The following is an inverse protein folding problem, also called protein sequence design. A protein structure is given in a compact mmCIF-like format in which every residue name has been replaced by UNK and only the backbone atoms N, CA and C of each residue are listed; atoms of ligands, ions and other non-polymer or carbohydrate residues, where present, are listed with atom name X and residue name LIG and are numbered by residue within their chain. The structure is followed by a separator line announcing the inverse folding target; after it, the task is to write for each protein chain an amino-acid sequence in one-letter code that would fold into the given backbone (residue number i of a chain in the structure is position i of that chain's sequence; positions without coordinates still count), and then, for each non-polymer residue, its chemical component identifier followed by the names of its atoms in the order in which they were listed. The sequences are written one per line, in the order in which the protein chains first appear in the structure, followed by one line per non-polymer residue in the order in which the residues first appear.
data_IF_511679227744
#
_entry.id   IF_511679227744
#
_cell.length_a   1.000
_cell.length_b   1.000
_cell.length_c   1.000
_cell.angle_alpha   90.00
_cell.angle_beta   90.00
_cell.angle_gamma   90.00
#
_symmetry.space_group_name_H-M   'P 1'
#
loop_
_entity.id
_entity.type
_entity.pdbx_description
1 polymer ?
#
# COMPACT_ATOMS: atom_id res chain seq x y z
N UNK A 1 22.93 -30.27 -12.82
CA UNK A 1 23.59 -28.94 -12.03
C UNK A 1 24.02 -27.46 -12.34
N UNK A 2 24.25 -27.33 -13.19
CA UNK A 2 24.63 -26.14 -14.06
C UNK A 2 23.81 -25.07 -14.66
N UNK A 3 22.22 -25.89 -14.33
CA UNK A 3 21.41 -24.33 -15.25
C UNK A 3 21.10 -23.58 -13.87
N UNK A 4 20.88 -23.99 -12.63
CA UNK A 4 20.57 -23.31 -11.48
C UNK A 4 21.41 -22.42 -11.06
N UNK A 5 22.52 -22.22 -11.33
CA UNK A 5 23.99 -21.47 -10.89
C UNK A 5 23.96 -20.42 -11.27
N UNK A 6 23.49 -20.14 -12.87
CA UNK A 6 23.14 -18.85 -13.59
C UNK A 6 22.20 -18.39 -13.64
N UNK A 7 21.25 -19.06 -13.07
CA UNK A 7 19.97 -18.07 -12.55
C UNK A 7 19.67 -17.28 -10.99
N UNK A 8 21.04 -17.15 -10.50
CA UNK A 8 20.69 -16.10 -9.44
C UNK A 8 22.26 -15.76 -9.60
N UNK A 9 22.98 -15.51 -10.52
CA UNK A 9 24.25 -14.64 -10.74
C UNK A 9 24.41 -13.92 -9.89
N UNK A 10 23.68 -12.62 -10.39
CA UNK A 10 23.50 -11.23 -9.83
C UNK A 10 23.00 -11.02 -8.27
N UNK A 11 22.78 -12.06 -7.48
CA UNK A 11 22.30 -12.13 -6.61
C UNK A 11 23.29 -13.03 -5.51
N UNK A 12 23.70 -14.04 -6.40
CA UNK A 12 24.82 -15.06 -5.40
C UNK A 12 25.78 -13.32 -4.26
N UNK A 13 25.92 -14.22 -3.18
CA UNK A 13 26.67 -13.67 -2.19
C UNK A 13 26.26 -12.60 -1.50
N UNK A 14 25.15 -11.63 -1.98
CA UNK A 14 24.05 -10.90 -1.75
C UNK A 14 23.32 -11.01 -0.41
N UNK A 15 22.82 -10.62 0.52
CA UNK A 15 21.87 -10.85 1.30
C UNK A 15 20.61 -10.19 1.02
N UNK A 16 19.75 -11.39 0.76
CA UNK A 16 18.02 -11.01 0.78
C UNK A 16 17.45 -10.78 2.22
N UNK A 17 16.72 -9.84 2.38
CA UNK A 17 15.71 -9.86 3.81
C UNK A 17 14.52 -9.84 2.96
N UNK A 18 13.42 -10.91 4.39
CA UNK A 18 12.20 -11.27 3.52
C UNK A 18 11.80 -9.71 5.01
N UNK A 19 10.95 -8.84 4.52
CA UNK A 19 10.09 -8.04 5.09
C UNK A 19 9.08 -7.91 4.74
N UNK A 20 7.45 -7.43 5.93
CA UNK A 20 6.24 -6.73 5.06
C UNK A 20 5.54 -6.18 5.61
N UNK A 21 4.69 -5.29 5.83
CA UNK A 21 3.86 -4.19 5.80
C UNK A 21 2.38 -4.43 5.50
N UNK A 22 1.62 -5.24 7.00
CA UNK A 22 0.50 -5.42 7.24
C UNK A 22 -0.16 -6.28 6.49
N UNK A 23 0.71 -7.91 5.78
CA UNK A 23 0.26 -8.99 5.35
C UNK A 23 1.10 -8.63 3.78
N UNK A 24 1.24 -7.74 3.82
CA UNK A 24 1.75 -7.30 2.09
C UNK A 24 3.61 -7.75 2.08
N UNK A 25 4.06 -8.53 1.47
CA UNK A 25 5.46 -9.17 1.84
C UNK A 25 6.45 -8.94 0.47
N UNK A 26 7.87 -8.64 0.75
CA UNK A 26 8.95 -8.08 0.30
C UNK A 26 9.82 -8.95 0.68
N UNK A 27 11.17 -8.89 -0.85
CA UNK A 27 12.29 -8.94 -0.70
C UNK A 27 13.20 -7.93 -0.56
N UNK A 28 14.05 -8.03 0.00
CA UNK A 28 15.12 -6.89 0.20
C UNK A 28 16.44 -6.99 -0.42
N UNK A 29 16.88 -6.26 -0.85
CA UNK A 29 18.62 -5.75 -0.97
C UNK A 29 18.94 -4.39 -0.63
N UNK A 30 20.06 -4.18 -0.37
CA UNK A 30 20.80 -3.44 -0.51
C UNK A 30 22.06 -3.38 -1.19
N UNK A 31 21.75 -2.73 -2.57
CA UNK A 31 22.82 -2.23 -4.07
C UNK A 31 22.73 -0.58 -4.34
N UNK A 32 23.39 0.31 -3.39
CA UNK A 32 23.57 1.58 -3.11
C UNK A 32 23.65 1.96 -4.90
N UNK A 33 24.69 1.62 -5.49
CA UNK A 33 24.64 1.90 -6.89
C UNK A 33 24.42 1.12 -7.87
N UNK A 34 23.25 0.09 -7.84
CA UNK A 34 22.45 -0.71 -8.67
C UNK A 34 23.00 -1.28 -9.35
N UNK A 35 24.00 -2.34 -9.31
CA UNK A 35 25.42 -2.97 -9.98
C UNK A 35 24.47 -4.34 -10.64
N UNK A 36 23.38 -4.65 -9.61
CA UNK A 36 22.85 -6.27 -9.87
C UNK A 36 21.60 -5.70 -10.53
N UNK A 37 21.70 -6.51 -11.93
CA UNK A 37 21.15 -6.63 -13.22
C UNK A 37 19.96 -7.53 -12.77
N UNK A 38 18.65 -6.60 -12.25
CA UNK A 38 17.36 -7.16 -11.68
C UNK A 38 16.45 -7.52 -13.25
N UNK A 39 16.57 -8.14 -13.90
CA UNK A 39 15.39 -8.40 -14.89
C UNK A 39 14.27 -9.35 -14.51
N UNK A 40 13.02 -9.25 -15.21
CA UNK A 40 11.82 -9.60 -14.45
C UNK A 40 11.93 -10.85 -14.26
N UNK A 41 12.77 -11.95 -15.66
CA UNK A 41 12.83 -12.80 -15.22
C UNK A 41 13.30 -13.72 -13.51
N UNK A 42 14.29 -12.75 -12.70
CA UNK A 42 14.82 -13.05 -11.61
C UNK A 42 14.25 -12.85 -10.43
N UNK A 43 13.44 -11.63 -10.83
CA UNK A 43 12.75 -10.89 -9.70
C UNK A 43 11.28 -11.93 -9.55
N UNK A 44 11.09 -12.77 -10.81
CA UNK A 44 9.58 -13.48 -10.97
C UNK A 44 9.97 -14.80 -9.88
N UNK A 45 11.52 -15.37 -10.08
CA UNK A 45 11.87 -16.31 -9.48
C UNK A 45 12.26 -16.50 -7.91
N UNK A 46 12.67 -15.48 -8.10
CA UNK A 46 13.03 -15.22 -6.49
C UNK A 46 11.33 -14.88 -5.94
N UNK A 47 10.24 -13.89 -6.40
CA UNK A 47 9.40 -14.05 -5.57
C UNK A 47 8.33 -15.54 -5.47
N UNK A 48 8.88 -15.69 -6.63
CA UNK A 48 8.32 -17.37 -6.86
C UNK A 48 7.63 -18.22 -5.08
N UNK A 49 7.10 -18.37 -4.73
CA UNK A 49 6.43 -18.73 -3.35
C UNK A 49 6.96 -20.65 -3.33
N UNK A 50 6.70 -21.05 -4.54
CA UNK A 50 7.20 -22.65 -4.42
C UNK A 50 8.74 -22.54 -4.58
N UNK A 51 9.44 -22.05 -5.49
CA UNK A 51 10.59 -22.41 -6.26
C UNK A 51 11.58 -20.75 -5.82
N UNK A 52 10.79 -20.16 -5.44
CA UNK A 52 11.95 -19.22 -4.90
C UNK A 52 11.75 -18.93 -3.28
N UNK A 53 11.97 -17.85 -2.86
CA UNK A 53 11.60 -17.12 -1.67
C UNK A 53 10.35 -16.99 -0.80
N UNK A 54 10.06 -16.38 -2.07
CA UNK A 54 8.29 -16.05 -2.51
C UNK A 54 8.28 -14.98 -1.61
N UNK A 55 7.49 -13.67 -2.41
CA UNK A 55 7.01 -12.00 -2.00
C UNK A 55 5.87 -12.11 -2.66
N UNK A 56 5.37 -11.10 -3.12
CA UNK A 56 4.76 -10.31 -3.12
C UNK A 56 5.45 -9.50 -4.69
N UNK A 57 6.68 -8.89 -3.61
CA UNK A 57 7.55 -8.32 -4.45
C UNK A 57 9.17 -7.85 -4.44
N UNK A 58 9.60 -7.33 -4.75
CA UNK A 58 10.96 -7.35 -4.94
C UNK A 58 11.82 -5.51 -4.32
N UNK A 59 12.35 -5.16 -3.68
CA UNK A 59 12.83 -3.84 -3.33
C UNK A 59 13.80 -4.04 -3.27
N UNK A 60 14.68 -2.85 -4.16
CA UNK A 60 15.96 -2.78 -4.16
C UNK A 60 16.23 -1.51 -3.04
N UNK A 61 17.13 -1.39 -2.37
CA UNK A 61 17.44 -0.30 -1.94
C UNK A 61 18.70 0.57 -2.68
N UNK A 62 18.43 1.20 -3.61
CA UNK A 62 20.04 2.06 -3.76
C UNK A 62 19.40 3.41 -3.86
N UNK A 63 20.93 4.36 -4.03
CA UNK A 63 21.02 5.50 -4.05
C UNK A 63 20.18 6.46 -5.02
N UNK A 64 19.75 7.66 -4.72
CA UNK A 64 18.38 8.36 -5.70
C UNK A 64 19.17 9.17 -6.76
N UNK A 65 20.35 9.31 -6.85
CA UNK A 65 21.03 9.28 -7.89
C UNK A 65 21.32 8.74 -9.08
N UNK A 66 20.65 7.40 -8.52
CA UNK A 66 21.21 5.85 -9.64
C UNK A 66 20.44 6.31 -10.36
N UNK A 67 19.39 6.52 -10.76
CA UNK A 67 18.08 6.69 -11.14
C UNK A 67 17.75 8.31 -12.42
N UNK A 68 17.14 7.87 -13.04
CA UNK A 68 17.12 9.20 -13.27
C UNK A 68 15.81 9.96 -13.52
N UNK A 69 14.96 8.94 -12.69
CA UNK A 69 13.75 9.90 -11.92
C UNK A 69 14.33 10.20 -10.54
N UNK A 70 15.53 9.64 -10.17
CA UNK A 70 16.53 10.26 -8.78
C UNK A 70 16.27 11.57 -8.84
N UNK A 71 17.34 11.60 -10.42
CA UNK A 71 18.00 12.61 -10.51
C UNK A 71 17.27 14.34 -10.36
N UNK A 72 16.43 13.66 -11.28
CA UNK A 72 14.99 14.78 -11.05
C UNK A 72 14.43 14.88 -9.54
N UNK A 73 14.35 14.06 -8.56
CA UNK A 73 14.10 14.47 -7.66
C UNK A 73 15.22 15.23 -6.83
N UNK A 74 16.28 15.19 -6.87
CA UNK A 74 17.24 15.79 -6.21
C UNK A 74 17.77 17.12 -6.73
N UNK A 75 17.50 17.56 -7.59
CA UNK A 75 17.38 19.15 -8.19
C UNK A 75 16.39 20.12 -7.26
N UNK A 76 15.23 18.76 -6.29
CA UNK A 76 14.21 20.02 -5.85
C UNK A 76 14.38 19.41 -4.25
N UNK A 77 15.03 18.02 -4.40
CA UNK A 77 15.33 17.65 -3.00
C UNK A 77 16.48 17.12 -2.80
N UNK A 78 17.60 17.79 -2.62
CA UNK A 78 18.99 17.65 -2.52
C UNK A 78 19.16 16.70 -1.31
N UNK A 79 18.89 16.68 -0.40
CA UNK A 79 18.48 15.57 1.00
C UNK A 79 18.50 14.09 0.53
N UNK A 80 17.45 13.86 0.08
CA UNK A 80 16.73 12.85 -0.74
C UNK A 80 17.70 11.45 -0.86
N UNK A 81 18.46 11.15 -0.16
CA UNK A 81 19.59 9.77 -0.25
C UNK A 81 18.79 8.02 -0.60
N UNK A 82 18.02 8.10 -0.26
CA UNK A 82 17.08 6.40 -0.59
C UNK A 82 16.68 6.67 -1.30
N UNK A 83 16.57 5.42 -2.38
CA UNK A 83 15.37 5.52 -3.76
C UNK A 83 14.63 4.12 -3.65
N UNK A 84 13.60 3.75 -3.00
CA UNK A 84 12.79 2.58 -3.50
C UNK A 84 12.47 2.13 -4.68
N UNK A 85 13.61 0.50 -5.30
CA UNK A 85 13.11 0.32 -6.47
C UNK A 85 12.33 -0.77 -6.36
N UNK A 86 11.11 -0.84 -6.67
CA UNK A 86 9.82 -1.74 -6.44
C UNK A 86 9.96 -2.38 -7.84
N UNK A 87 9.17 -3.61 -7.81
CA UNK A 87 8.96 -4.14 -9.13
C UNK A 87 8.09 -5.82 -7.79
N UNK A 88 6.91 -5.73 -8.53
CA UNK A 88 5.96 -6.80 -8.84
C UNK A 88 6.54 -7.77 -8.88
N UNK A 89 5.57 -8.76 -8.01
CA UNK A 89 6.36 -10.58 -8.30
C UNK A 89 6.52 -10.92 -9.73
N UNK A 90 5.56 -10.20 -10.82
CA UNK A 90 6.36 -10.38 -12.13
C UNK A 90 7.21 -10.02 -12.40
N UNK A 91 8.06 -9.22 -11.56
CA UNK A 91 9.21 -8.77 -12.23
C UNK A 91 8.48 -7.51 -13.17
N UNK A 92 7.56 -6.41 -13.10
CA UNK A 92 7.26 -5.58 -13.95
C UNK A 92 7.55 -4.15 -12.70
N UNK A 93 8.14 -3.28 -13.26
CA UNK A 93 8.58 -1.99 -12.36
C UNK A 93 6.87 -1.27 -11.92
N UNK A 94 7.13 -1.09 -10.75
CA UNK A 94 5.52 -0.17 -10.40
C UNK A 94 6.78 0.68 -9.59
N UNK A 95 5.80 2.20 -9.54
CA UNK A 95 6.10 3.44 -9.09
C UNK A 95 5.54 3.58 -7.73
N UNK A 96 4.74 2.76 -6.60
CA UNK A 96 5.01 2.73 -5.01
C UNK A 96 3.87 1.99 -4.64
N UNK A 97 4.30 1.44 -3.67
CA UNK A 97 3.17 0.81 -2.77
C UNK A 97 3.54 1.49 -1.45
N UNK A 98 2.55 1.70 -0.57
CA UNK A 98 2.29 2.24 0.76
C UNK A 98 2.77 1.51 1.69
N UNK A 99 2.56 0.23 1.35
CA UNK A 99 2.86 -0.94 2.46
C UNK A 99 4.71 -1.15 1.78
N UNK A 100 4.70 -1.34 1.04
CA UNK A 100 6.30 -1.44 0.47
C UNK A 100 7.28 -0.45 1.14
N UNK A 101 6.61 0.95 0.74
CA UNK A 101 7.58 2.27 1.50
C UNK A 101 7.91 2.12 3.11
N UNK A 102 6.54 2.00 3.92
CA UNK A 102 6.46 1.23 5.31
C UNK A 102 7.87 0.25 5.78
N UNK A 103 7.23 -1.16 5.03
CA UNK A 103 8.47 -1.69 4.98
C UNK A 103 9.96 -1.44 4.56
N UNK A 104 9.91 -0.54 3.29
CA UNK A 104 11.62 -0.45 3.15
C UNK A 104 12.04 0.39 4.11
N UNK A 105 11.33 1.85 4.63
CA UNK A 105 12.24 2.32 5.80
C UNK A 105 12.36 1.58 7.24
N UNK A 106 11.42 0.76 7.20
CA UNK A 106 11.82 -0.62 9.07
C UNK A 106 13.34 -1.32 7.97
N UNK A 107 13.19 -1.35 7.03
CA UNK A 107 14.42 -2.32 6.41
C UNK A 107 15.82 -1.40 6.27
N UNK A 108 15.54 -0.41 6.22
CA UNK A 108 16.59 0.42 6.06
C UNK A 108 17.20 0.90 7.65
N UNK A 109 16.12 1.13 8.54
CA UNK A 109 16.17 1.07 9.83
C UNK A 109 16.93 -0.15 10.77
N UNK A 110 16.81 -0.94 10.36
CA UNK A 110 17.45 -2.52 10.90
C UNK A 110 18.61 -2.77 10.41
N UNK A 111 18.99 -2.48 9.14
CA UNK A 111 20.25 -2.49 8.14
C UNK A 111 21.11 -1.34 8.64
N UNK A 112 20.85 -0.25 9.67
CA UNK A 112 21.65 0.47 9.55
C UNK A 112 21.97 0.93 8.72
N UNK A 113 21.30 1.72 7.67
CA UNK A 113 21.73 2.36 6.70
C UNK A 113 20.75 3.91 7.25
N UNK A 114 19.88 3.71 7.97
CA UNK A 114 19.28 5.22 8.72
C UNK A 114 19.35 5.08 9.96
N UNK A 115 19.57 5.81 11.01
CA UNK A 115 18.81 6.43 12.28
C UNK A 115 17.10 6.96 11.74
N UNK A 116 16.31 6.81 12.61
CA UNK A 116 15.15 7.34 12.43
C UNK A 116 14.31 6.44 14.23
N UNK A 117 14.27 8.17 14.76
CA UNK A 117 13.12 7.88 15.70
C UNK A 117 12.16 8.08 16.18
N UNK A 118 11.54 7.51 16.92
CA UNK A 118 10.08 7.94 17.16
C UNK A 118 10.21 9.06 17.17
N UNK A 119 8.78 9.66 16.19
CA UNK A 119 8.27 11.15 16.10
C UNK A 119 9.11 11.71 14.90
N UNK A 120 10.43 11.08 14.18
CA UNK A 120 11.17 12.25 13.25
C UNK A 120 10.43 11.00 11.73
N UNK A 121 10.94 11.73 10.97
CA UNK A 121 10.52 11.25 9.16
C UNK A 121 11.90 11.40 8.38
N UNK A 122 11.72 10.29 7.24
CA UNK A 122 12.84 10.41 6.28
C UNK A 122 11.72 10.66 5.35
N UNK A 123 12.80 11.42 4.00
CA UNK A 123 12.16 11.35 2.44
C UNK A 123 13.24 9.89 2.49
N UNK A 124 12.14 9.45 0.79
CA UNK A 124 12.56 8.40 0.14
C UNK A 124 11.67 8.52 -0.95
N UNK A 125 12.91 8.74 -2.30
CA UNK A 125 12.69 8.78 -3.65
C UNK A 125 11.93 7.56 -3.70
N UNK A 126 10.82 7.45 -4.97
CA UNK A 126 9.94 6.84 -5.60
C UNK A 126 10.05 7.04 -6.87
N UNK A 127 9.86 6.38 -7.72
CA UNK A 127 9.04 6.18 -9.32
C UNK A 127 7.82 7.57 -9.19
N UNK A 128 7.03 7.36 -8.13
CA UNK A 128 5.61 8.60 -8.17
C UNK A 128 6.60 9.63 -7.56
N UNK A 129 7.46 10.05 -7.52
CA UNK A 129 8.11 10.56 -6.39
C UNK A 129 8.38 10.98 -5.17
N UNK A 130 8.51 12.03 -4.42
CA UNK A 130 9.18 11.94 -2.89
C UNK A 130 8.17 11.56 -1.93
N UNK A 131 8.29 10.49 -0.90
CA UNK A 131 7.34 9.88 0.03
C UNK A 131 8.21 10.19 1.46
N UNK A 132 7.23 11.10 2.36
CA UNK A 132 7.95 11.45 3.44
C UNK A 132 6.78 10.03 4.52
N UNK A 133 7.92 9.40 5.00
CA UNK A 133 7.40 8.61 6.61
C UNK A 133 7.96 9.16 7.32
N UNK A 134 7.43 9.32 8.67
CA UNK A 134 7.13 9.16 9.67
C UNK A 134 7.22 7.82 10.39
N UNK A 135 8.26 7.56 11.68
CA UNK A 135 7.73 6.89 12.63
C UNK A 135 7.37 6.85 14.30
N UNK A 136 6.18 6.13 14.10
CA UNK A 136 5.39 6.50 14.88
C UNK A 136 5.89 5.20 15.98
N UNK A 137 4.99 5.48 17.50
CA UNK A 137 5.07 4.35 18.11
C UNK A 137 4.66 2.91 17.77
N UNK A 138 3.75 2.68 16.78
CA UNK A 138 3.25 1.41 16.98
C UNK A 138 3.79 0.94 15.03
N UNK A 139 4.45 1.44 14.38
CA UNK A 139 5.05 1.59 13.08
C UNK A 139 5.38 2.77 12.40
N UNK A 140 4.95 2.90 11.30
CA UNK A 140 5.33 4.03 10.25
C UNK A 140 3.98 4.55 9.55
N UNK A 141 3.64 5.40 9.49
CA UNK A 141 3.13 6.92 8.40
C UNK A 141 3.27 7.14 7.36
N UNK A 142 2.91 7.43 6.38
CA UNK A 142 3.37 7.62 4.97
C UNK A 142 2.19 8.73 3.99
N UNK A 143 2.13 10.32 4.01
CA UNK A 143 1.33 10.61 3.51
C UNK A 143 1.28 9.82 1.58
N UNK A 144 -0.13 9.76 1.67
CA UNK A 144 -0.07 9.41 0.32
C UNK A 144 -0.83 9.88 -1.00
N UNK A 145 -0.54 11.46 -0.24
CA UNK A 145 -1.28 12.32 -1.02
C UNK A 145 -3.12 12.60 -1.26
N UNK A 146 -2.99 13.65 -1.96
CA UNK A 146 -4.76 14.00 -1.96
C UNK A 146 -5.87 13.02 -2.69
N UNK A 147 -6.31 12.56 -2.68
CA UNK A 147 -7.56 11.84 -3.00
C UNK A 147 -8.71 12.86 -3.58
N UNK A 148 -9.46 11.93 -5.09
CA UNK A 148 -10.52 12.64 -5.22
C UNK A 148 -11.84 11.66 -5.79
N UNK A 149 -13.04 11.63 -6.21
CA UNK A 149 -13.78 11.06 -6.84
C UNK A 149 -13.29 10.99 -7.99
N UNK A 150 -13.57 9.75 -9.32
CA UNK A 150 -13.12 9.64 -10.04
C UNK A 150 -13.77 10.08 -10.97
N UNK A 151 -15.79 9.95 -10.39
CA UNK A 151 -16.42 10.57 -11.38
C UNK A 151 -17.03 12.19 -10.86
N UNK A 152 -16.80 13.09 -9.90
CA UNK A 152 -16.97 14.13 -9.48
C UNK A 152 -18.05 14.61 -9.11
N UNK A 153 -18.60 15.68 -9.54
CA UNK A 153 -19.96 15.95 -8.92
C UNK A 153 -20.86 14.88 -9.48
N UNK A 154 -20.84 14.22 -10.41
CA UNK A 154 -22.08 12.89 -10.42
C UNK A 154 -21.91 12.11 -9.07
N UNK A 155 -20.81 11.42 -8.59
CA UNK A 155 -20.47 10.54 -7.40
C UNK A 155 -20.67 11.61 -5.92
N UNK A 156 -20.68 12.87 -5.92
CA UNK A 156 -20.88 13.40 -4.67
C UNK A 156 -22.03 13.51 -4.75
N UNK A 157 -23.10 13.91 -5.91
CA UNK A 157 -24.32 13.91 -5.72
C UNK A 157 -25.38 13.06 -5.41
N UNK A 158 -24.92 12.16 -6.21
CA UNK A 158 -25.44 10.29 -6.06
C UNK A 158 -25.21 9.70 -4.58
N UNK A 159 -24.01 9.86 -4.23
CA UNK A 159 -23.29 9.09 -3.25
C UNK A 159 -22.85 7.54 -3.92
N UNK A 160 -23.16 7.17 -5.26
CA UNK A 160 -22.29 6.01 -5.91
C UNK A 160 -22.17 6.48 -7.61
N UNK A 161 -21.84 5.93 -8.18
CA UNK A 161 -21.38 6.22 -9.59
C UNK A 161 -21.15 4.57 -10.35
N UNK A 162 -21.36 3.77 -9.91
CA UNK A 162 -21.06 2.10 -10.50
C UNK A 162 -22.11 1.44 -9.19
N UNK A 163 -22.20 -0.12 -9.96
CA UNK A 163 -23.01 -1.53 -9.56
C UNK A 163 -22.06 -2.23 -9.81
N UNK A 164 -21.54 -3.02 -8.54
CA UNK A 164 -20.98 -4.16 -8.74
C UNK A 164 -21.24 -5.63 -8.00
N UNK A 165 -21.07 -6.56 -9.22
CA UNK A 165 -21.64 -8.04 -9.05
C UNK A 165 -20.17 -8.67 -8.38
N UNK A 166 -20.32 -9.00 -7.19
CA UNK A 166 -19.19 -10.46 -7.22
C UNK A 166 -19.64 -11.90 -6.82
N UNK A 167 -19.35 -12.74 -6.71
CA UNK A 167 -19.37 -14.24 -6.46
C UNK A 167 -19.58 -13.98 -4.72
N UNK A 168 -20.98 -14.44 -4.14
CA UNK A 168 -21.20 -14.32 -2.74
C UNK A 168 -22.25 -13.21 -3.00
N UNK A 169 -22.46 -12.65 -3.69
CA UNK A 169 -23.60 -11.04 -3.85
C UNK A 169 -24.79 -12.25 -4.09
N UNK A 170 -25.97 -11.84 -3.73
CA UNK A 170 -27.17 -11.98 -4.82
C UNK A 170 -27.83 -11.34 -5.51
N UNK A 171 -27.42 -9.94 -5.73
CA UNK A 171 -27.45 -8.68 -5.89
C UNK A 171 -25.98 -7.69 -6.35
N UNK A 172 -26.49 -7.07 -7.86
CA UNK A 172 -25.42 -5.55 -7.33
C UNK A 172 -25.68 -5.04 -6.58
N UNK A 173 -24.16 -4.13 -5.90
CA UNK A 173 -24.32 -3.32 -5.31
C UNK A 173 -24.04 -2.32 -5.36
N UNK A 174 -24.11 -0.95 -4.99
CA UNK A 174 -24.07 0.46 -4.98
C UNK A 174 -22.72 0.51 -5.06
N UNK A 175 -21.63 1.24 -5.80
CA UNK A 175 -20.45 1.76 -5.30
C UNK A 175 -20.01 3.13 -5.72
N UNK A 176 -18.58 3.79 -5.12
CA UNK A 176 -18.34 4.63 -5.41
C UNK A 176 -17.00 4.33 -5.79
N UNK A 177 -16.59 5.35 -6.93
CA UNK A 177 -15.30 5.46 -7.55
C UNK A 177 -14.34 6.32 -7.16
N UNK A 178 -12.83 6.20 -6.66
CA UNK A 178 -12.32 7.07 -6.03
C UNK A 178 -10.86 6.65 -6.55
N UNK A 179 -10.34 8.04 -6.50
CA UNK A 179 -8.74 7.77 -7.10
C UNK A 179 -7.85 8.43 -5.71
N UNK A 180 -6.79 7.53 -5.53
CA UNK A 180 -5.95 7.85 -4.92
C UNK A 180 -4.60 7.55 -5.80
N UNK A 181 -4.62 8.25 -6.76
CA UNK A 181 -3.29 8.39 -7.84
C UNK A 181 -3.99 6.91 -8.87
N UNK A 182 -4.49 6.14 -8.52
CA UNK A 182 -4.88 5.04 -9.24
C UNK A 182 -6.63 4.41 -8.39
N UNK A 183 -7.25 3.91 -9.63
CA UNK A 183 -8.73 3.38 -9.51
C UNK A 183 -8.70 2.78 -8.33
N UNK A 184 -10.04 3.40 -7.99
CA UNK A 184 -10.54 2.11 -6.67
C UNK A 184 -11.89 2.40 -6.35
N UNK A 185 -12.68 1.50 -6.65
CA UNK A 185 -14.30 0.90 -6.52
C UNK A 185 -14.77 0.31 -5.40
N UNK A 186 -15.38 1.02 -4.56
CA UNK A 186 -15.29 1.52 -2.97
C UNK A 186 -17.00 0.59 -2.74
N UNK A 187 -17.58 -0.64 -2.27
CA UNK A 187 -18.59 -1.59 -2.03
C UNK A 187 -19.09 -1.49 -0.73
N UNK A 188 -20.00 -0.54 0.00
CA UNK A 188 -20.52 -0.54 1.53
C UNK A 188 -21.11 -2.28 1.74
N UNK A 189 -20.85 -3.03 2.13
CA UNK A 189 -21.78 -3.98 2.69
C UNK A 189 -22.31 -3.84 4.00
N UNK A 190 -23.80 -4.29 4.38
CA UNK A 190 -24.46 -4.19 5.63
C UNK A 190 -23.90 -5.35 6.66
N UNK A 191 -23.05 -5.92 6.83
CA UNK A 191 -22.93 -7.05 7.67
C UNK A 191 -21.67 -7.47 7.18
N UNK A 192 -20.37 -8.47 8.17
CA UNK A 192 -19.18 -9.62 8.09
C UNK A 192 -20.03 -10.67 7.14
N UNK A 193 -21.19 -11.03 7.55
CA UNK A 193 -21.38 -12.43 7.19
C UNK A 193 -21.39 -11.83 5.80
N UNK A 194 -22.18 -11.24 4.88
CA UNK A 194 -21.75 -10.63 3.50
C UNK A 194 -20.46 -10.77 3.19
N UNK A 195 -19.35 -10.01 3.94
CA UNK A 195 -18.04 -9.71 3.64
C UNK A 195 -17.23 -11.08 3.87
N UNK A 196 -17.60 -11.94 4.57
CA UNK A 196 -16.64 -13.03 4.34
C UNK A 196 -17.35 -13.96 3.34
N UNK A 197 -18.52 -14.20 3.03
CA UNK A 197 -18.78 -14.97 1.81
C UNK A 197 -19.06 -14.98 0.60
N UNK A 198 -17.62 -13.97 0.27
CA UNK A 198 -17.45 -13.43 -0.74
C UNK A 198 -16.18 -14.32 -1.38
N UNK A 199 -15.79 -14.43 -2.87
CA UNK A 199 -14.77 -15.07 -3.67
C UNK A 199 -14.36 -14.11 -4.24
N UNK A 200 -13.70 -13.57 -3.58
CA UNK A 200 -12.89 -12.56 -4.56
C UNK A 200 -10.90 -12.92 -5.48
N UNK A 201 -11.04 -14.20 -5.21
CA UNK A 201 -10.37 -15.16 -5.92
C UNK A 201 -11.04 -15.01 -7.46
N UNK A 202 -11.79 -14.58 -7.72
CA UNK A 202 -12.63 -14.25 -9.12
C UNK A 202 -13.02 -12.69 -9.12
N UNK A 203 -12.47 -12.08 -10.04
CA UNK A 203 -12.73 -10.67 -10.67
C UNK A 203 -13.85 -10.18 -10.54
N UNK A 204 -14.79 -8.95 -9.44
CA UNK A 204 -15.97 -8.65 -9.53
C UNK A 204 -15.99 -7.44 -11.01
N UNK A 205 -17.76 -7.61 -11.08
CA UNK A 205 -17.94 -6.92 -12.20
C UNK A 205 -18.14 -5.92 -12.03
N UNK A 206 -17.92 -4.85 -12.97
CA UNK A 206 -18.24 -3.59 -12.61
C UNK A 206 -19.20 -2.98 -13.32
N UNK A 207 -19.93 -2.15 -13.54
CA UNK A 207 -20.57 -1.27 -14.43
C UNK A 207 -21.00 -0.20 -13.80
N UNK A 208 -20.40 1.21 -14.86
CA UNK A 208 -20.42 1.05 -16.63
C UNK A 208 -19.20 0.64 -16.17
N UNK A 209 -17.88 -0.82 -16.91
CA UNK A 209 -16.81 -1.15 -17.00
C UNK A 209 -15.89 -0.39 -16.65
N UNK A 210 -15.20 0.35 -16.00
CA UNK A 210 -13.88 1.19 -15.69
C UNK A 210 -13.06 0.97 -17.22
N UNK A 211 -12.50 1.89 -17.74
CA UNK A 211 -11.43 1.71 -18.56
C UNK A 211 -10.05 0.85 -19.02
N UNK A 212 -9.50 1.29 -17.58
CA UNK A 212 -8.01 0.99 -17.15
C UNK A 212 -8.83 -0.47 -16.19
N UNK A 213 -9.45 -0.31 -15.90
CA UNK A 213 -9.79 -1.50 -14.74
C UNK A 213 -9.65 -0.74 -13.35
N UNK A 214 -10.22 -1.25 -12.24
CA UNK A 214 -10.05 -1.04 -11.23
C UNK A 214 -9.36 -1.85 -9.88
N UNK A 215 -8.69 -1.24 -9.19
CA UNK A 215 -9.15 -2.57 -7.51
C UNK A 215 -10.35 -1.86 -6.69
N UNK A 216 -10.92 -3.18 -6.28
CA UNK A 216 -12.42 -3.45 -5.93
C UNK A 216 -12.09 -3.58 -4.46
N UNK A 217 -12.60 -2.49 -3.58
CA UNK A 217 -12.39 -2.50 -1.88
C UNK A 217 -14.02 -3.14 -1.64
N UNK A 218 -14.59 -4.14 -0.53
CA UNK A 218 -15.77 -4.64 0.18
C UNK A 218 -16.03 -3.71 1.63
N UNK A 219 -16.04 -3.43 2.09
CA UNK A 219 -16.07 -2.84 3.75
C UNK A 219 -17.54 -3.04 4.52
N UNK A 220 -17.25 -3.58 5.57
CA UNK A 220 -18.06 -3.34 6.13
C UNK A 220 -17.85 -1.95 7.74
N UNK A 221 -18.60 -1.17 7.47
CA UNK A 221 -18.04 0.08 8.81
C UNK A 221 -18.97 -1.19 9.93
N UNK A 222 -17.99 -0.18 11.19
CA UNK A 222 -17.87 -1.16 12.43
C UNK A 222 -18.27 -0.12 13.47
N UNK A 223 -18.56 -0.89 14.73
CA UNK A 223 -19.26 0.49 15.72
C UNK A 223 -17.90 1.09 16.00
N UNK A 224 -18.32 2.40 16.28
CA UNK A 224 -16.64 3.13 16.55
C UNK A 224 -16.17 2.79 18.04
N UNK A 225 -15.47 2.65 17.55
CA UNK A 225 -14.11 2.46 18.63
C UNK A 225 -13.79 3.82 19.69
N UNK A 226 -13.60 3.88 21.24
CA UNK A 226 -13.21 4.28 21.74
C UNK A 226 -11.95 3.60 22.14
N UNK A 227 -10.76 3.62 21.46
CA UNK A 227 -9.67 3.30 21.92
C UNK A 227 -8.38 4.95 22.50
N UNK A 228 -8.26 5.04 23.33
CA UNK A 228 -7.86 6.17 24.05
C UNK A 228 -5.99 5.80 23.22
N UNK A 229 -5.95 7.00 22.57
CA UNK A 229 -4.63 7.38 22.14
C UNK A 229 -3.68 6.62 21.86
N UNK A 230 -3.35 5.34 21.08
CA UNK A 230 -2.44 4.90 20.30
C UNK A 230 -2.04 4.52 18.78
N UNK A 231 -2.75 5.21 18.14
CA UNK A 231 -2.82 5.68 16.74
C UNK A 231 -2.11 6.98 16.58
N UNK A 232 -1.41 7.83 17.38
CA UNK A 232 -0.21 8.67 17.33
C UNK A 232 0.18 9.96 16.08
N UNK A 233 -1.30 10.08 15.79
CA UNK A 233 -0.66 11.32 14.55
C UNK A 233 -1.88 12.45 15.41
N UNK A 234 -2.88 12.32 16.12
CA UNK A 234 -3.60 13.73 16.95
C UNK A 234 -4.06 12.85 18.06
N UNK A 235 -3.85 14.33 19.13
CA UNK A 235 -4.22 14.50 20.17
C UNK A 235 -5.58 13.75 21.05
N UNK A 236 -5.97 13.93 22.14
CA UNK A 236 -7.01 13.45 23.23
C UNK A 236 -8.43 13.75 22.47
N UNK A 237 -8.93 12.40 22.09
CA UNK A 237 -10.32 12.33 22.27
C UNK A 237 -11.25 12.67 21.09
N UNK A 238 -10.41 12.01 20.36
CA UNK A 238 -11.19 11.91 18.57
C UNK A 238 -11.80 10.45 18.56
N UNK A 239 -13.30 10.70 17.90
CA UNK A 239 -14.09 9.40 17.95
C UNK A 239 -12.84 9.05 16.33
N UNK A 240 -13.23 7.67 16.56
CA UNK A 240 -12.31 6.77 15.57
C UNK A 240 -13.47 6.09 14.76
N UNK A 241 -13.67 6.09 13.56
CA UNK A 241 -14.13 5.17 13.04
C UNK A 241 -13.36 3.66 12.49
N UNK A 242 -14.05 2.86 12.29
CA UNK A 242 -13.85 1.96 11.94
C UNK A 242 -14.42 0.81 10.87
N UNK A 243 -13.75 0.21 10.40
CA UNK A 243 -14.53 -0.14 8.83
C UNK A 243 -13.58 -2.14 8.76
N UNK A 244 -13.76 -2.98 8.26
CA UNK A 244 -13.47 -4.15 8.09
C UNK A 244 -13.49 -4.19 6.50
N UNK A 245 -12.31 -4.49 5.94
CA UNK A 245 -12.27 -4.32 4.51
C UNK A 245 -11.46 -6.36 3.50
N UNK A 246 -12.32 -6.22 2.70
CA UNK A 246 -11.23 -7.15 1.51
C UNK A 246 -11.24 -6.73 0.45
N UNK A 247 -10.19 -7.04 -0.21
CA UNK A 247 -9.73 -5.98 -1.78
C UNK A 247 -9.91 -7.70 -2.58
N UNK A 248 -10.05 -7.22 -3.93
CA UNK A 248 -9.54 -7.40 -4.63
C UNK A 248 -8.78 -6.38 -5.50
N UNK A 249 -7.66 -7.25 -6.28
CA UNK A 249 -6.78 -5.79 -6.39
C UNK A 249 -6.96 -6.10 -8.53
N UNK A 250 -6.60 -4.86 -9.04
CA UNK A 250 -6.44 -5.02 -10.40
C UNK A 250 -5.52 -5.94 -10.70
N UNK A 251 -5.77 -7.45 -11.64
CA UNK A 251 -4.43 -8.12 -12.32
C UNK A 251 -3.60 -8.65 -11.47
N UNK A 252 -4.05 -9.22 -10.06
CA UNK A 252 -3.57 -9.83 -8.87
C UNK A 252 -4.11 -10.66 -8.29
N UNK A 253 -5.71 -9.99 -7.50
CA UNK A 253 -6.81 -11.23 -7.19
C UNK A 253 -7.07 -10.53 -5.88
N UNK A 254 -7.46 -11.80 -5.33
CA UNK A 254 -7.46 -10.71 -3.22
C UNK A 254 -5.98 -11.26 -2.72
N UNK A 255 -5.46 -9.88 -1.99
CA UNK A 255 -4.72 -9.77 -1.40
C UNK A 255 -4.48 -9.50 0.12
N UNK A 256 -3.93 -9.55 0.77
CA UNK A 256 -4.27 -9.53 2.73
C UNK A 256 -4.41 -8.03 3.06
N UNK A 257 -3.91 -7.09 1.99
CA UNK A 257 -3.14 -5.66 2.18
C UNK A 257 -3.59 -4.77 1.12
N UNK A 258 -4.30 -3.91 0.42
CA UNK A 258 -3.57 -2.55 -0.16
C UNK A 258 -4.02 -1.48 0.56
N UNK A 259 -2.59 -0.73 0.44
CA UNK A 259 -2.93 0.64 1.28
C UNK A 259 -3.22 1.73 0.48
N UNK A 260 -3.57 1.88 -0.78
CA UNK A 260 -4.31 2.94 -1.45
C UNK A 260 -5.76 2.52 -1.17
N UNK A 261 -6.12 1.67 -1.50
CA UNK A 261 -7.17 0.56 -0.98
C UNK A 261 -8.34 0.77 0.60
N UNK A 262 -7.21 0.53 1.63
CA UNK A 262 -7.54 0.82 2.83
C UNK A 262 -7.87 2.67 2.72
N UNK A 263 -6.68 3.54 1.97
CA UNK A 263 -7.49 4.76 1.89
C UNK A 263 -8.45 5.26 0.92
N UNK A 264 -8.83 5.05 0.07
CA UNK A 264 -10.04 4.67 -0.94
C UNK A 264 -11.31 4.40 0.03
N UNK A 265 -11.02 3.06 0.89
CA UNK A 265 -12.18 2.71 1.52
C UNK A 265 -12.57 3.43 2.78
N UNK A 266 -11.75 4.10 3.62
CA UNK A 266 -11.91 5.16 4.39
C UNK A 266 -12.03 6.29 4.15
N UNK A 267 -11.78 6.70 2.83
CA UNK A 267 -12.45 8.23 2.10
C UNK A 267 -14.01 7.91 1.99
N UNK A 268 -14.30 6.55 1.24
CA UNK A 268 -15.35 6.68 0.68
C UNK A 268 -16.59 6.26 1.80
N UNK A 269 -16.19 5.68 3.16
CA UNK A 269 -16.97 5.75 4.18
C UNK A 269 -17.21 6.78 4.71
N UNK A 270 -16.37 7.65 5.11
CA UNK A 270 -16.36 8.73 5.40
C UNK A 270 -17.22 9.88 4.65
N UNK A 271 -17.34 9.85 3.58
CA UNK A 271 -18.41 10.76 2.57
C UNK A 271 -19.48 10.14 3.20
N UNK A 272 -19.88 8.64 3.01
CA UNK A 272 -21.37 8.23 3.20
C UNK A 272 -22.11 8.58 4.63
N UNK A 273 -20.92 8.75 5.58
CA UNK A 273 -21.19 9.23 6.82
C UNK A 273 -21.44 10.23 7.09
N UNK A 274 -20.87 11.44 6.64
CA UNK A 274 -21.39 12.73 6.41
C UNK A 274 -20.11 13.55 7.40
N UNK A 275 -20.93 14.66 7.48
CA UNK A 275 -20.29 15.77 8.05
C UNK A 275 -19.70 15.41 9.60
N UNK A 276 -20.55 14.71 9.84
CA UNK A 276 -20.13 14.15 11.23
C UNK A 276 -19.13 12.97 11.68
N UNK A 277 -18.37 12.65 9.95
CA UNK A 277 -17.89 11.39 10.13
C UNK A 277 -15.89 11.62 10.27
N UNK A 278 -15.74 10.97 11.35
CA UNK A 278 -14.59 11.22 12.08
C UNK A 278 -13.33 10.92 10.87
N UNK A 279 -12.03 12.04 11.47
CA UNK A 279 -10.79 11.98 10.20
C UNK A 279 -10.00 10.59 11.00
N UNK A 280 -9.99 10.49 11.63
CA UNK A 280 -9.23 8.68 12.02
C UNK A 280 -10.18 7.62 11.70
N UNK A 281 -9.67 6.76 11.13
CA UNK A 281 -10.23 5.00 10.73
C UNK A 281 -8.97 4.50 10.96
N UNK A 282 -9.76 3.33 11.54
CA UNK A 282 -9.11 1.90 11.71
C UNK A 282 -9.38 1.04 10.60
N UNK A 283 -8.55 0.67 9.54
CA UNK A 283 -9.21 -0.25 8.32
C UNK A 283 -8.56 -1.38 9.17
N UNK A 284 -9.79 -2.74 9.18
CA UNK A 284 -9.18 -4.30 9.68
C UNK A 284 -8.89 -4.74 8.02
N UNK A 285 -7.97 -4.80 7.81
CA UNK A 285 -7.90 -6.22 6.46
C UNK A 285 -7.26 -7.46 7.11
N UNK A 286 -7.37 -8.50 6.28
CA UNK A 286 -6.97 -9.48 6.47
C UNK A 286 -5.21 -9.73 6.93
N UNK A 287 -4.71 -9.00 6.51
CA UNK A 287 -3.36 -9.06 6.61
C UNK A 287 -2.73 -7.86 8.33
N UNK A 288 -3.98 -7.19 9.03
CA UNK A 288 -3.52 -6.90 9.99
C UNK A 288 -4.77 -5.32 9.96
N UNK A 289 -3.98 -4.24 11.05
CA UNK A 289 -4.65 -2.93 10.63
C UNK A 289 -3.80 -2.03 10.19
N UNK A 290 -4.60 -1.40 9.71
CA UNK A 290 -4.35 0.11 9.57
C UNK A 290 -5.22 1.66 9.78
N UNK A 291 -4.17 2.65 10.01
CA UNK A 291 -4.88 3.58 10.46
C UNK A 291 -4.93 4.59 9.24
N UNK A 292 -5.88 5.07 8.95
CA UNK A 292 -5.94 6.17 8.06
C UNK A 292 -6.41 7.57 8.51
N UNK A 293 -6.00 8.66 8.33
CA UNK A 293 -6.16 9.95 8.33
C UNK A 293 -6.29 10.56 8.20
N UNK A 294 -7.29 12.09 7.62
CA UNK A 294 -7.23 12.68 6.96
C UNK A 294 -6.71 14.27 7.41
N UNK A 295 -5.89 14.82 6.22
CA UNK A 295 -5.16 16.12 7.00
C UNK A 295 -5.09 16.93 5.73
N UNK A 296 -5.31 18.38 6.01
CA UNK A 296 -5.00 19.31 5.35
C UNK A 296 -3.28 19.27 4.55
N UNK A 297 -3.23 19.10 3.52
CA UNK A 297 -1.94 19.12 2.94
C UNK A 297 -1.45 20.20 2.63
N UNK A 298 -0.28 20.68 2.02
CA UNK A 298 0.63 21.78 1.93
C UNK A 298 0.61 22.09 0.64
N UNK A 299 -0.61 22.34 0.07
CA UNK A 299 -0.96 22.51 -1.58
C UNK A 299 -2.64 22.76 -1.19
N UNK A 300 -2.91 22.83 -0.12
CA UNK A 300 -4.53 23.40 0.52
C UNK A 300 -5.22 22.30 -0.55
N UNK A 301 -4.80 20.68 -0.46
CA UNK A 301 -5.66 19.60 -0.79
C UNK A 301 -5.70 18.58 0.73
N UNK A 302 -6.97 17.66 0.69
CA UNK A 302 -7.25 16.90 1.53
C UNK A 302 -6.25 15.80 1.17
N UNK A 303 -5.54 15.64 2.31
CA UNK A 303 -4.48 14.38 1.92
C UNK A 303 -4.80 13.64 2.52
N UNK A 304 -4.52 12.37 2.06
CA UNK A 304 -4.56 10.79 3.38
C UNK A 304 -3.34 10.36 3.77
N UNK A 305 -3.02 10.46 5.01
CA UNK A 305 -2.35 9.85 5.93
C UNK A 305 -2.33 8.39 6.37
N UNK A 306 -1.38 6.91 5.70
CA UNK A 306 -1.63 5.92 5.70
C UNK A 306 -0.52 5.18 6.96
N UNK A 307 -1.19 4.85 7.86
CA UNK A 307 -0.18 4.93 8.84
C UNK A 307 -0.54 3.02 9.33
N UNK A 308 0.75 2.08 9.56
CA UNK A 308 0.54 0.67 9.64
C UNK A 308 2.48 0.43 10.19
N UNK A 309 2.16 -1.10 10.93
CA UNK A 309 3.50 -1.90 11.44
C UNK A 309 4.05 -2.07 10.15
N UNK A 310 5.60 -2.52 10.24
CA UNK A 310 5.99 -3.23 9.20
C UNK A 310 7.09 -4.22 10.14
N UNK A 311 7.72 -5.11 9.77
CA UNK A 311 8.34 -6.16 10.21
C UNK A 311 9.48 -6.76 9.07
N UNK A 312 10.74 -6.80 9.76
CA UNK A 312 11.91 -7.86 8.99
C UNK A 312 11.40 -9.29 9.75
N UNK A 313 11.46 -10.10 8.63
CA UNK A 313 11.35 -11.42 8.81
C UNK A 313 12.40 -12.46 9.15
N UNK A 314 13.18 -12.43 8.16
CA UNK A 314 14.34 -13.17 8.22
C UNK A 314 15.46 -12.91 7.04
N UNK A 315 16.50 -13.53 6.95
CA UNK A 315 17.93 -12.85 5.79
C UNK A 315 18.27 -14.45 5.23
N UNK A 316 18.40 -14.34 3.97
CA UNK A 316 19.01 -15.26 3.29
C UNK A 316 20.24 -14.98 2.32
N UNK A 317 20.98 -16.09 1.74
CA UNK A 317 21.86 -15.56 1.14
C UNK A 317 21.80 -17.01 0.15
N UNK A 318 21.63 -16.46 -1.20
CA UNK A 318 21.58 -17.02 -2.64
C UNK A 318 23.27 -18.04 -2.71
N UNK A 319 23.37 -19.55 -2.85
CA UNK A 319 24.21 -20.55 -3.20
C UNK A 319 24.26 -20.75 -4.60
#
# INVERSE_FOLDING_TARGET
MSENASAWADLTGRTLTKGQGTGNDFIFITDPKAEAVLDADLVARVCDRHFGLGADGFIRAAHTETFSTGQKILEKHPKVTWFMDYRNADGTISEMCGNGVRAFVEYLRTEGLISLEVGEHVSIGTRAGVKTVARTDTGYAVDMGPWSFIHGDAAREGGEDSQVSARGLKTPRPALSISMGNPHTVVMLGSDGKLDGLDLGVAPVITPAPENGTNVEFVVPLELEHEPGDIGVLGEQSEVGAIRLRVHERGVGETLSCGTGACAAAAATRFWGGEDAPDEWLVHVPGGTLAVTFVLGPDDLEHVVLAGGAQMVYTAQLS
#
